data_IF_655578842324
#
_entry.id   IF_655578842324
#
_cell.length_a   1.000
_cell.length_b   1.000
_cell.length_c   1.000
_cell.angle_alpha   90.00
_cell.angle_beta   90.00
_cell.angle_gamma   90.00
#
_symmetry.space_group_name_H-M   'P 1'
#
loop_
_entity.id
_entity.type
_entity.pdbx_description
1 polymer ?
#
# COMPACT_ATOMS: atom_id res chain seq x y z
N UNK A 1 -1.98 19.99 -27.90
CA UNK A 1 -1.64 18.95 -28.77
C UNK A 1 -2.69 18.03 -27.70
N UNK A 2 -3.80 18.02 -27.49
CA UNK A 2 -4.56 16.79 -28.33
C UNK A 2 -4.17 15.66 -27.51
N UNK A 3 -4.69 15.42 -26.32
CA UNK A 3 -4.11 14.05 -25.51
C UNK A 3 -5.68 12.91 -26.18
N UNK A 4 -5.12 12.71 -27.41
CA UNK A 4 -6.38 11.42 -27.78
C UNK A 4 -6.87 10.57 -26.62
N UNK A 5 -7.91 10.42 -26.34
CA UNK A 5 -8.73 9.14 -25.74
C UNK A 5 -8.05 7.83 -26.90
N UNK A 6 -7.68 7.20 -25.84
CA UNK A 6 -7.07 5.87 -26.67
C UNK A 6 -7.45 5.00 -25.78
N UNK A 7 -8.84 4.60 -25.91
CA UNK A 7 -9.57 2.73 -25.86
C UNK A 7 -8.40 2.28 -26.66
N UNK A 8 -8.02 1.06 -25.91
CA UNK A 8 -7.28 -0.13 -25.94
C UNK A 8 -7.47 -0.75 -25.46
N UNK A 9 -8.77 -2.00 -25.33
CA UNK A 9 -8.44 -3.22 -26.31
C UNK A 9 -7.27 -4.08 -25.61
N UNK A 10 -8.11 -5.14 -25.45
CA UNK A 10 -7.71 -6.30 -24.55
C UNK A 10 -6.14 -6.69 -25.15
N UNK A 11 -5.34 -7.01 -24.34
CA UNK A 11 -3.85 -7.08 -24.21
C UNK A 11 -2.90 -7.14 -23.17
N UNK A 12 -3.67 -8.46 -21.93
CA UNK A 12 -3.22 -8.90 -20.81
C UNK A 12 -1.74 -9.38 -21.04
N UNK A 13 -0.64 -8.68 -21.37
CA UNK A 13 0.43 -9.29 -21.14
C UNK A 13 1.48 -8.03 -20.81
N UNK A 14 1.09 -7.43 -20.85
CA UNK A 14 2.13 -6.02 -20.74
C UNK A 14 2.11 -5.02 -19.68
N UNK A 15 1.25 -5.44 -18.49
CA UNK A 15 0.52 -4.33 -17.72
C UNK A 15 1.43 -4.85 -16.27
N UNK A 16 1.52 -6.44 -16.50
CA UNK A 16 1.55 -7.13 -15.15
C UNK A 16 3.06 -6.69 -14.55
N UNK A 17 4.24 -6.63 -15.72
CA UNK A 17 5.12 -5.83 -15.25
C UNK A 17 5.28 -3.85 -14.56
N UNK A 18 4.80 -3.72 -15.19
CA UNK A 18 4.59 -2.10 -14.83
C UNK A 18 4.07 -2.07 -13.75
N UNK A 19 2.46 -2.50 -13.00
CA UNK A 19 2.23 -2.26 -12.01
C UNK A 19 2.93 -3.19 -10.84
N UNK A 20 3.61 -4.45 -11.49
CA UNK A 20 4.71 -4.70 -9.99
C UNK A 20 6.18 -4.05 -9.88
N UNK A 21 5.91 -3.87 -10.87
CA UNK A 21 7.24 -2.51 -10.94
C UNK A 21 7.31 -1.54 -9.74
N UNK A 22 5.91 -0.73 -10.38
CA UNK A 22 5.00 0.47 -9.33
C UNK A 22 5.03 0.12 -7.89
N UNK A 23 4.06 -0.84 -7.57
CA UNK A 23 3.93 -1.75 -6.24
C UNK A 23 5.51 -2.22 -5.43
N UNK A 24 6.21 -2.75 -6.09
CA UNK A 24 7.58 -2.52 -5.82
C UNK A 24 8.31 -1.30 -5.03
N UNK A 25 8.36 -0.38 -5.71
CA UNK A 25 8.78 0.73 -5.68
C UNK A 25 7.82 1.87 -4.40
N UNK A 26 6.86 1.90 -4.70
CA UNK A 26 5.95 1.97 -3.53
C UNK A 26 6.01 1.50 -2.27
N UNK A 27 6.28 -0.06 -2.23
CA UNK A 27 6.72 -0.48 -0.98
C UNK A 27 8.17 -0.21 -0.18
N UNK A 28 9.03 -0.27 -1.39
CA UNK A 28 10.41 0.22 -0.77
C UNK A 28 10.00 1.45 -0.45
N UNK A 29 9.34 2.60 -0.47
CA UNK A 29 8.85 4.01 -0.28
C UNK A 29 8.47 3.95 1.44
N UNK A 30 8.13 2.82 1.80
CA UNK A 30 7.79 2.80 2.99
C UNK A 30 8.50 2.93 4.06
N UNK A 31 8.71 3.74 4.96
CA UNK A 31 9.47 3.86 6.07
C UNK A 31 9.50 2.23 7.02
N UNK A 32 10.64 2.26 6.72
CA UNK A 32 11.15 0.98 7.73
C UNK A 32 10.81 0.64 9.28
N UNK A 33 10.34 1.92 9.93
CA UNK A 33 10.13 2.07 11.28
C UNK A 33 8.59 1.73 11.34
N UNK A 34 7.55 1.45 10.07
CA UNK A 34 6.49 1.30 10.84
C UNK A 34 5.92 -0.10 9.89
N UNK A 35 6.87 -0.61 9.12
CA UNK A 35 6.84 -2.06 7.95
C UNK A 35 6.56 -3.08 10.05
N UNK A 36 7.28 -3.35 10.87
CA UNK A 36 6.44 -4.11 12.06
C UNK A 36 5.09 -3.81 12.03
N UNK A 37 4.68 -2.74 12.65
CA UNK A 37 3.64 -2.34 12.96
C UNK A 37 2.64 -2.36 12.41
N UNK A 38 2.49 -2.46 10.79
CA UNK A 38 1.61 -2.71 9.84
C UNK A 38 1.72 -4.09 9.59
N UNK A 39 2.36 -5.15 9.43
CA UNK A 39 2.91 -6.30 9.26
C UNK A 39 2.07 -7.16 10.66
N UNK A 40 1.69 -6.30 11.72
CA UNK A 40 1.77 -6.50 12.61
C UNK A 40 0.10 -6.98 13.03
N UNK A 41 -0.29 -5.76 12.26
CA UNK A 41 -1.59 -4.94 12.38
C UNK A 41 -2.42 -6.01 11.01
N UNK A 42 -1.71 -6.32 10.08
CA UNK A 42 -2.32 -6.95 8.90
C UNK A 42 -2.75 -8.28 9.17
N UNK A 43 -1.49 -9.12 9.98
CA UNK A 43 -1.91 -10.46 10.55
C UNK A 43 -3.53 -10.70 11.15
N UNK A 44 -3.41 -9.91 11.77
CA UNK A 44 -4.38 -9.66 12.36
C UNK A 44 -6.39 -9.36 11.72
N UNK A 45 -6.26 -8.76 10.61
CA UNK A 45 -7.35 -8.60 9.19
C UNK A 45 -7.03 -9.25 8.19
N UNK A 46 -5.76 -9.83 7.93
CA UNK A 46 -5.75 -10.43 6.76
C UNK A 46 -5.22 -11.68 6.69
N UNK A 47 -5.22 -12.85 5.93
CA UNK A 47 -4.90 -14.29 6.10
C UNK A 47 -3.02 -14.24 5.67
N UNK A 48 -2.67 -12.95 5.34
CA UNK A 48 -1.60 -12.62 4.65
C UNK A 48 -0.77 -11.47 4.63
N UNK A 49 0.30 -11.18 5.15
CA UNK A 49 0.81 -9.36 4.77
C UNK A 49 1.55 -8.86 3.51
N UNK A 50 1.27 -10.44 2.04
CA UNK A 50 1.25 -10.03 1.03
C UNK A 50 -0.02 -9.79 -0.23
N UNK A 51 -1.07 -9.82 0.75
CA UNK A 51 -2.51 -9.79 0.73
C UNK A 51 -2.74 -8.45 0.44
N UNK A 52 -2.53 -7.99 -0.52
CA UNK A 52 -2.84 -6.04 -0.81
C UNK A 52 -4.20 -5.86 -1.25
N UNK A 53 -4.92 -6.95 -1.54
CA UNK A 53 -6.09 -6.63 -2.18
C UNK A 53 -7.02 -6.77 -0.86
N UNK A 54 -6.83 -7.53 -0.14
CA UNK A 54 -7.23 -7.42 1.66
C UNK A 54 -7.00 -6.59 2.14
N UNK A 55 -5.08 -6.08 1.94
CA UNK A 55 -4.68 -5.27 3.09
C UNK A 55 -5.65 -3.30 2.88
N UNK A 56 -5.90 -3.68 1.21
CA UNK A 56 -6.03 -1.79 0.93
C UNK A 56 -8.19 -1.92 0.36
N UNK A 57 -8.73 -3.44 1.33
CA UNK A 57 -9.59 -3.09 1.04
C UNK A 57 -10.34 -1.96 2.29
N UNK A 58 -11.54 -1.39 1.67
CA UNK A 58 -11.69 -0.03 2.53
C UNK A 58 -12.30 -0.21 3.84
N UNK A 59 -12.77 -1.01 4.16
CA UNK A 59 -12.97 -1.50 5.99
C UNK A 59 -11.85 -1.98 6.34
N UNK A 60 -10.92 -2.42 5.92
CA UNK A 60 -9.97 -3.70 6.13
C UNK A 60 -8.39 -2.39 6.30
N UNK A 61 -8.35 -1.57 5.44
CA UNK A 61 -7.23 -0.63 5.43
C UNK A 61 -7.30 0.55 6.81
N UNK A 62 -8.97 0.32 7.27
CA UNK A 62 -9.09 1.70 7.87
C UNK A 62 -8.68 0.93 9.35
N UNK A 63 -9.30 -0.35 9.28
CA UNK A 63 -8.62 -0.75 10.63
C UNK A 63 -7.36 -1.62 11.05
N UNK A 64 -6.78 -1.39 9.83
CA UNK A 64 -5.12 -1.83 9.61
C UNK A 64 -4.85 -0.41 9.89
N UNK A 65 -4.55 0.59 9.70
CA UNK A 65 -4.13 1.91 10.58
C UNK A 65 -4.65 2.47 11.53
N UNK A 66 -5.67 2.28 12.12
CA UNK A 66 -6.17 2.41 13.62
C UNK A 66 -5.39 1.73 14.64
N UNK A 67 -5.47 0.12 13.99
CA UNK A 67 -4.30 -0.84 14.82
C UNK A 67 -2.50 -0.38 14.77
N UNK A 68 -2.36 0.41 13.63
CA UNK A 68 -1.20 0.31 13.13
C UNK A 68 -0.23 1.80 14.48
N UNK A 69 -1.31 2.99 14.09
CA UNK A 69 -1.25 3.79 14.43
C UNK A 69 -0.84 4.50 15.71
N UNK A 70 -0.33 3.62 16.67
CA UNK A 70 -0.67 3.79 18.02
C UNK A 70 1.17 3.51 17.83
N UNK A 71 1.72 2.41 17.46
CA UNK A 71 2.93 1.49 17.28
C UNK A 71 3.95 2.41 16.25
N UNK A 72 3.28 3.00 15.50
CA UNK A 72 4.02 3.66 14.24
C UNK A 72 4.40 4.93 15.09
N UNK A 73 3.45 5.48 15.52
CA UNK A 73 4.22 6.76 16.09
C UNK A 73 5.07 6.69 17.33
N UNK A 74 4.74 5.33 17.87
CA UNK A 74 5.62 5.17 18.80
C UNK A 74 7.22 4.83 18.55
N UNK A 75 7.13 4.46 17.74
CA UNK A 75 8.38 3.72 16.23
C UNK A 75 9.05 4.57 15.90
N UNK A 76 8.20 5.50 15.14
CA UNK A 76 8.41 6.22 13.79
C UNK A 76 8.74 7.74 14.25
N UNK A 77 7.59 8.25 15.44
CA UNK A 77 7.42 9.51 15.50
C UNK A 77 5.93 9.71 14.98
N UNK A 78 5.15 11.15 15.28
CA UNK A 78 3.92 11.65 14.59
C UNK A 78 4.34 12.04 13.31
N UNK A 79 5.23 12.59 12.56
CA UNK A 79 5.87 13.46 11.55
C UNK A 79 5.96 12.15 10.73
N UNK A 80 7.03 11.27 10.85
CA UNK A 80 6.96 10.08 10.11
C UNK A 80 5.97 9.03 9.92
N UNK A 81 5.01 9.27 11.09
CA UNK A 81 4.13 8.00 10.87
C UNK A 81 3.08 8.69 9.92
N UNK A 82 3.00 10.04 9.34
CA UNK A 82 2.42 10.28 8.40
C UNK A 82 2.96 10.14 6.92
N UNK A 83 4.51 10.27 6.73
CA UNK A 83 4.84 9.58 5.47
C UNK A 83 4.97 8.40 5.36
N UNK A 84 4.42 7.04 6.59
CA UNK A 84 4.42 5.44 6.52
C UNK A 84 3.06 5.84 5.87
N UNK A 85 2.01 6.52 6.10
CA UNK A 85 0.70 6.39 5.59
C UNK A 85 0.34 6.66 4.41
N UNK A 86 1.18 7.53 3.56
CA UNK A 86 0.72 8.14 2.80
C UNK A 86 1.55 7.41 1.89
N UNK A 87 2.82 6.61 2.09
CA UNK A 87 3.19 5.14 1.45
C UNK A 87 2.44 4.13 1.41
N UNK A 88 1.76 4.01 2.26
CA UNK A 88 0.71 2.91 2.20
C UNK A 88 0.01 2.67 1.67
N UNK A 89 -0.78 4.13 1.44
CA UNK A 89 -1.84 4.39 0.43
C UNK A 89 -1.62 4.79 -0.98
N UNK A 90 -0.25 4.43 -1.16
CA UNK A 90 0.46 4.51 -2.49
C UNK A 90 0.44 3.25 -3.21
N UNK A 91 0.97 2.18 -1.89
CA UNK A 91 1.11 0.80 -2.30
C UNK A 91 -0.27 0.26 -2.28
N UNK A 92 -1.43 1.09 -1.79
CA UNK A 92 -2.71 0.35 -2.12
C UNK A 92 -2.77 1.01 -3.83
N UNK A 93 -2.75 2.04 -4.11
CA UNK A 93 -3.34 2.59 -5.32
C UNK A 93 -1.87 1.80 -6.38
N UNK A 94 -1.12 1.69 -5.54
CA UNK A 94 -0.32 0.72 -7.09
C UNK A 94 -0.19 -1.05 -6.72
N UNK A 95 -0.76 -1.75 -5.90
CA UNK A 95 -0.92 -3.21 -5.60
C UNK A 95 -1.92 -3.90 -5.74
N UNK A 96 -3.03 -3.18 -5.20
CA UNK A 96 -4.62 -3.24 -4.91
C UNK A 96 -5.03 -3.48 -6.43
#
# INVERSE_FOLDING_TARGET
>A
MKFSYVAIGLGAASIVSAQSAACTSAVTAVPACGVPCINSAVKTHCSSIDNYACECASGTFSSIQSDASSCVINACGLTTAIQVLDAVSAVCTACA
#
